data_IF_932363725223
#
_entry.id   IF_932363725223
#
_cell.length_a   1.000
_cell.length_b   1.000
_cell.length_c   1.000
_cell.angle_alpha   90.00
_cell.angle_beta   90.00
_cell.angle_gamma   90.00
#
_symmetry.space_group_name_H-M   'P 1'
#
loop_
_entity.id
_entity.type
_entity.pdbx_description
1 polymer ?
#
# COMPACT_ATOMS: atom_id res chain seq x y z
N UNK A 1 14.47 19.03 -14.01
CA UNK A 1 14.75 18.22 -14.95
C UNK A 1 14.69 16.64 -14.69
N UNK A 2 15.19 16.31 -13.13
CA UNK A 2 14.80 14.76 -13.04
C UNK A 2 13.53 14.30 -13.11
N UNK A 3 12.21 15.59 -12.42
CA UNK A 3 11.04 15.05 -11.89
C UNK A 3 10.08 15.16 -13.67
N UNK A 4 10.53 15.64 -14.95
CA UNK A 4 10.06 15.56 -16.34
C UNK A 4 10.54 14.51 -16.58
N UNK A 5 11.45 14.04 -16.39
CA UNK A 5 12.65 12.80 -17.12
C UNK A 5 11.46 11.42 -16.77
N UNK A 6 11.06 11.66 -15.35
CA UNK A 6 10.84 10.80 -14.75
C UNK A 6 9.02 10.27 -15.12
N UNK A 7 8.67 11.70 -15.21
CA UNK A 7 7.08 11.55 -15.69
C UNK A 7 6.81 11.11 -16.66
N UNK A 8 7.78 11.68 -18.30
CA UNK A 8 8.12 10.97 -19.15
C UNK A 8 8.04 9.39 -19.68
N UNK A 9 9.48 8.96 -18.60
CA UNK A 9 9.60 7.61 -18.86
C UNK A 9 8.23 6.79 -17.90
N UNK A 10 7.97 7.29 -16.87
CA UNK A 10 6.06 6.59 -16.51
C UNK A 10 5.08 6.63 -17.64
N UNK A 11 4.79 7.35 -18.40
CA UNK A 11 3.88 7.83 -19.07
C UNK A 11 4.60 6.87 -20.57
N UNK A 12 5.66 6.89 -20.75
CA UNK A 12 6.25 5.72 -21.87
C UNK A 12 6.06 4.28 -21.39
N UNK A 13 5.82 3.87 -19.83
CA UNK A 13 5.82 2.66 -19.55
C UNK A 13 4.51 2.46 -19.05
N UNK A 14 3.36 3.64 -19.55
CA UNK A 14 2.07 3.23 -18.92
C UNK A 14 1.60 3.77 -17.11
N UNK A 15 2.40 3.72 -17.05
CA UNK A 15 2.57 3.93 -15.70
C UNK A 15 1.47 5.04 -14.96
N UNK A 16 1.21 5.89 -15.73
CA UNK A 16 -0.08 7.08 -15.53
C UNK A 16 -0.67 7.32 -16.59
N UNK A 17 -2.08 7.92 -16.15
CA UNK A 17 -2.79 8.09 -17.22
C UNK A 17 -3.89 9.40 -16.78
N UNK A 18 -4.52 9.83 -17.33
CA UNK A 18 -5.46 10.90 -16.66
C UNK A 18 -6.37 9.55 -15.52
N UNK A 19 -6.92 8.57 -15.75
CA UNK A 19 -7.47 8.00 -15.28
C UNK A 19 -7.06 7.59 -13.19
N UNK A 20 -5.79 7.58 -13.53
CA UNK A 20 -4.65 7.53 -12.45
C UNK A 20 -4.66 8.78 -11.41
N UNK A 21 -4.61 9.83 -12.33
CA UNK A 21 -5.17 11.42 -11.62
C UNK A 21 -6.56 11.45 -10.68
N UNK A 22 -7.56 11.35 -11.61
CA UNK A 22 -8.62 10.84 -10.97
C UNK A 22 -8.63 9.56 -9.66
N UNK A 23 -8.37 8.42 -9.89
CA UNK A 23 -8.13 7.31 -8.92
C UNK A 23 -7.41 7.38 -7.54
N UNK A 24 -6.33 8.41 -7.82
CA UNK A 24 -5.36 8.91 -6.62
C UNK A 24 -5.61 10.06 -5.92
N UNK A 25 -6.66 10.67 -6.78
CA UNK A 25 -7.26 12.17 -6.02
C UNK A 25 -8.53 12.02 -5.57
N UNK A 26 -8.80 10.48 -5.18
CA UNK A 26 -9.23 9.94 -3.90
C UNK A 26 -8.97 10.46 -2.56
N UNK A 27 -8.70 11.81 -2.05
CA UNK A 27 -8.61 12.45 -0.69
C UNK A 27 -8.21 11.55 0.35
N UNK A 28 -8.69 10.39 0.09
CA UNK A 28 -9.60 9.67 1.19
C UNK A 28 -8.88 8.24 1.12
N UNK A 29 -7.49 7.87 0.66
CA UNK A 29 -7.02 6.63 1.21
C UNK A 29 -5.64 6.88 1.38
N UNK A 30 -5.28 5.87 2.41
CA UNK A 30 -3.50 6.49 2.57
C UNK A 30 -3.20 4.94 1.70
N UNK A 31 -3.18 4.90 0.41
CA UNK A 31 -3.10 3.97 -0.28
C UNK A 31 -2.99 4.38 -1.87
N UNK A 32 -1.87 4.60 -2.02
CA UNK A 32 -1.37 4.81 -3.51
C UNK A 32 -0.60 3.83 -4.41
N UNK A 33 -1.30 3.29 -5.57
CA UNK A 33 -0.42 2.39 -6.52
C UNK A 33 0.38 3.49 -7.03
N UNK A 34 1.43 2.84 -6.95
CA UNK A 34 2.98 3.76 -7.55
C UNK A 34 3.41 3.21 -8.87
N UNK A 35 2.80 1.71 -9.46
CA UNK A 35 3.26 0.93 -10.33
C UNK A 35 2.11 -0.39 -10.65
N UNK A 36 1.41 0.53 -11.57
CA UNK A 36 0.04 -0.29 -11.86
C UNK A 36 0.13 -1.50 -12.40
N UNK A 37 -0.34 -2.46 -11.22
CA UNK A 37 -0.88 -4.15 -10.91
C UNK A 37 0.64 -4.59 -10.71
N UNK A 38 1.85 -3.56 -10.18
CA UNK A 38 3.21 -4.15 -9.25
C UNK A 38 3.28 -3.84 -7.82
N UNK A 39 3.23 -2.35 -7.47
CA UNK A 39 3.85 -1.36 -6.47
C UNK A 39 2.61 -0.72 -5.76
N UNK A 40 2.27 -0.83 -4.67
CA UNK A 40 1.14 0.10 -3.80
C UNK A 40 2.26 0.41 -2.97
N UNK A 41 1.97 1.64 -2.33
CA UNK A 41 2.86 1.99 -1.30
C UNK A 41 1.36 2.69 -0.02
N UNK A 42 1.17 2.00 0.85
CA UNK A 42 0.43 2.59 2.12
C UNK A 42 0.86 2.75 3.24
N UNK A 43 0.52 4.12 3.96
CA UNK A 43 0.64 4.58 5.69
C UNK A 43 -0.16 3.39 6.44
N UNK A 44 0.78 2.85 7.42
CA UNK A 44 -0.21 2.35 8.87
C UNK A 44 -0.77 3.67 9.45
N UNK A 45 -2.00 3.40 9.59
CA UNK A 45 -3.06 4.14 10.61
C UNK A 45 -2.33 4.45 11.78
N UNK A 46 -2.23 5.68 12.32
CA UNK A 46 -1.93 6.04 13.84
C UNK A 46 -3.34 5.52 14.52
N UNK A 47 -3.17 4.12 15.20
CA UNK A 47 -4.01 3.45 16.09
C UNK A 47 -5.41 3.65 15.47
N UNK A 48 -6.35 2.43 15.16
CA UNK A 48 -7.90 2.55 15.57
C UNK A 48 -8.24 2.98 16.89
N UNK A 49 -8.72 4.23 16.28
CA UNK A 49 -9.99 4.65 17.71
C UNK A 49 -10.98 3.38 17.27
N UNK A 50 -11.35 2.74 18.64
CA UNK A 50 -12.38 1.53 18.35
C UNK A 50 -13.87 2.06 18.23
N UNK A 51 -13.73 2.27 16.65
CA UNK A 51 -15.52 2.27 16.68
C UNK A 51 -14.79 1.66 14.70
N UNK A 52 -15.55 0.53 14.58
CA UNK A 52 -15.49 -0.12 13.19
C UNK A 52 -16.34 0.58 12.86
N UNK A 53 -16.23 1.27 11.47
CA UNK A 53 -17.33 1.82 10.54
C UNK A 53 -17.49 0.90 9.99
N UNK A 54 -19.10 1.01 9.74
CA UNK A 54 -19.83 -0.35 9.20
C UNK A 54 -19.11 -0.55 7.91
N UNK A 55 -18.84 -1.35 7.48
CA UNK A 55 -18.14 -1.70 5.69
C UNK A 55 -18.54 -0.91 4.56
N UNK A 56 -19.94 -0.86 4.20
CA UNK A 56 -20.56 -0.55 3.35
C UNK A 56 -21.01 0.98 3.06
N UNK A 57 -20.53 1.84 4.11
CA UNK A 57 -21.45 3.19 4.29
C UNK A 57 -20.57 4.61 4.24
N UNK A 58 -18.94 4.35 3.82
CA UNK A 58 -18.61 5.23 4.01
C UNK A 58 -18.18 5.83 2.50
N UNK A 59 -18.76 6.56 2.42
CA UNK A 59 -18.56 7.90 0.90
C UNK A 59 -17.36 8.61 1.03
N UNK A 60 -16.96 8.82 -0.13
CA UNK A 60 -15.42 8.93 -0.40
C UNK A 60 -14.97 10.11 0.35
N UNK A 61 -15.91 10.98 0.61
CA UNK A 61 -15.99 11.90 1.43
C UNK A 61 -15.75 12.19 3.24
N UNK A 62 -15.94 11.09 3.48
CA UNK A 62 -16.16 10.74 4.86
C UNK A 62 -15.26 9.74 5.22
N UNK A 63 -14.45 9.29 4.28
CA UNK A 63 -13.21 8.68 5.00
C UNK A 63 -12.17 9.52 5.78
N UNK A 64 -12.00 8.70 7.03
CA UNK A 64 -10.98 8.88 7.79
C UNK A 64 -9.62 7.75 7.97
N UNK A 65 -8.66 8.30 7.51
CA UNK A 65 -7.49 7.65 7.78
C UNK A 65 -7.18 6.57 8.66
N UNK A 66 -7.47 7.42 9.94
CA UNK A 66 -6.91 7.14 11.08
C UNK A 66 -8.31 5.85 11.59
N UNK A 67 -9.66 5.59 11.00
CA UNK A 67 -10.30 4.95 11.04
C UNK A 67 -10.45 3.51 10.42
N UNK A 68 -9.47 3.08 9.91
CA UNK A 68 -9.59 1.98 8.89
C UNK A 68 -8.49 1.26 9.65
N UNK A 69 -9.34 -0.01 9.95
CA UNK A 69 -8.87 -1.41 10.91
C UNK A 69 -8.01 -2.09 9.62
N UNK A 70 -7.39 -2.94 9.98
CA UNK A 70 -6.75 -3.93 9.47
C UNK A 70 -7.55 -4.79 8.38
N UNK A 71 -8.55 -4.73 9.19
CA UNK A 71 -9.36 -6.12 8.31
C UNK A 71 -10.12 -4.96 6.54
N UNK A 72 -9.78 -3.72 6.66
CA UNK A 72 -10.02 -2.73 5.33
C UNK A 72 -9.14 -2.75 4.57
N UNK A 73 -7.60 -2.80 4.89
CA UNK A 73 -7.10 -2.52 3.99
C UNK A 73 -6.59 -4.20 3.61
N UNK A 74 -6.98 -5.46 4.78
CA UNK A 74 -6.97 -6.81 3.93
C UNK A 74 -7.70 -7.01 2.78
N UNK A 75 -8.85 -6.57 2.94
CA UNK A 75 -10.00 -6.55 1.97
C UNK A 75 -9.54 -5.68 1.03
N UNK A 76 -9.20 -4.85 0.78
CA UNK A 76 -9.03 -3.66 -0.45
C UNK A 76 -7.70 -4.87 -1.11
N UNK A 77 -6.25 -5.03 -0.45
CA UNK A 77 -5.51 -5.33 -1.13
C UNK A 77 -5.57 -6.70 -1.81
N UNK A 78 -6.29 -7.54 -1.00
CA UNK A 78 -7.14 -8.97 -1.60
C UNK A 78 -8.10 -8.25 -3.22
N UNK A 79 -9.13 -7.21 -3.03
CA UNK A 79 -9.97 -6.99 -4.41
C UNK A 79 -8.55 -6.51 -5.60
N UNK A 80 -7.66 -6.21 -4.75
CA UNK A 80 -6.54 -5.44 -6.18
C UNK A 80 -5.26 -6.53 -6.18
N UNK A 81 -5.69 -7.55 -6.30
CA UNK A 81 -5.55 -8.98 -6.71
C UNK A 81 -3.63 -8.88 -6.01
N UNK A 82 -3.28 -8.22 -5.07
CA UNK A 82 -2.15 -8.44 -4.18
C UNK A 82 -1.91 -9.90 -3.83
N UNK A 83 -0.86 -9.81 -3.69
CA UNK A 83 -0.22 -11.65 -3.19
C UNK A 83 0.61 -11.35 -1.67
N UNK A 84 1.62 -10.41 -1.98
CA UNK A 84 2.63 -9.95 -0.74
C UNK A 84 2.58 -8.60 -0.61
N UNK A 85 2.77 -8.25 0.85
CA UNK A 85 2.48 -7.43 1.47
C UNK A 85 4.29 -7.06 2.39
N UNK A 86 4.28 -6.49 1.82
CA UNK A 86 6.03 -6.27 2.53
C UNK A 86 6.09 -4.93 3.69
N UNK A 87 6.32 -5.20 5.17
CA UNK A 87 6.69 -5.13 5.68
C UNK A 87 7.91 -4.22 6.54
N UNK A 88 7.95 -3.06 6.54
CA UNK A 88 9.21 -2.06 6.73
C UNK A 88 9.28 -1.69 8.21
N UNK A 89 8.30 -1.90 8.86
CA UNK A 89 8.39 -1.22 10.10
C UNK A 89 7.91 -2.17 12.09
N UNK A 90 7.98 -2.18 12.71
CA UNK A 90 7.84 -2.82 13.91
C UNK A 90 5.92 -3.35 13.89
N UNK A 91 5.68 -2.61 13.37
CA UNK A 91 4.05 -2.31 13.91
C UNK A 91 3.33 -3.32 12.99
N UNK A 92 3.09 -4.33 13.56
CA UNK A 92 2.41 -5.64 13.34
C UNK A 92 0.56 -5.26 13.14
N UNK A 93 0.50 -4.61 12.38
CA UNK A 93 -1.13 -3.97 11.66
C UNK A 93 -1.26 -4.86 10.79
N UNK A 94 -2.60 -5.95 10.91
CA UNK A 94 -3.19 -6.72 9.78
C UNK A 94 -2.55 -7.78 9.30
N UNK A 95 -1.06 -7.97 9.40
CA UNK A 95 -0.43 -9.26 9.53
C UNK A 95 -1.67 -10.33 9.14
N UNK A 96 -2.51 -10.56 10.32
CA UNK A 96 -2.99 -12.13 10.56
C UNK A 96 -4.10 -11.97 10.05
N UNK A 97 -5.02 -10.74 9.24
CA UNK A 97 -5.85 -9.88 8.80
C UNK A 97 -5.74 -10.24 7.30
N UNK A 98 -4.16 -9.82 7.13
CA UNK A 98 -3.86 -10.01 5.60
C UNK A 98 -3.50 -11.91 5.27
N UNK A 99 -3.17 -12.40 6.20
CA UNK A 99 -2.98 -14.12 5.99
C UNK A 99 -3.73 -14.52 6.08
N UNK A 100 -4.66 -14.46 6.53
CA UNK A 100 -6.54 -14.97 6.53
C UNK A 100 -6.92 -15.08 5.30
N UNK A 101 -6.87 -13.65 4.51
CA UNK A 101 -7.14 -13.64 2.87
C UNK A 101 -6.23 -14.27 2.25
N UNK A 102 -5.14 -14.95 2.11
CA UNK A 102 -4.44 -15.52 1.36
C UNK A 102 -3.07 -15.04 1.09
N UNK A 103 -2.61 -13.20 1.28
CA UNK A 103 -1.98 -12.44 1.65
C UNK A 103 -0.42 -13.10 2.17
N UNK A 104 0.54 -12.86 1.53
CA UNK A 104 1.85 -13.15 2.09
C UNK A 104 2.32 -11.95 2.82
N UNK A 105 2.45 -12.17 3.95
CA UNK A 105 3.14 -11.18 4.58
C UNK A 105 4.61 -11.30 5.13
N UNK A 106 5.50 -9.93 4.38
CA UNK A 106 7.16 -10.62 4.80
C UNK A 106 7.82 -8.91 5.31
N UNK A 107 8.12 -9.24 6.59
CA UNK A 107 8.46 -8.48 7.38
C UNK A 107 10.03 -8.15 7.20
N UNK A 108 10.81 -6.69 6.56
CA UNK A 108 11.99 -6.68 6.08
C UNK A 108 12.02 -5.33 6.56
N UNK A 109 12.33 -5.07 8.22
CA UNK A 109 12.31 -4.69 9.32
C UNK A 109 14.07 -3.77 8.83
N UNK A 110 14.05 -2.79 9.38
CA UNK A 110 15.06 -1.96 9.86
C UNK A 110 14.80 -0.29 10.40
N UNK A 111 15.95 0.01 11.03
CA UNK A 111 16.12 1.34 11.59
C UNK A 111 16.15 2.47 10.61
N UNK A 112 15.15 3.23 10.54
CA UNK A 112 15.31 4.43 10.26
C UNK A 112 17.16 5.13 10.76
N UNK A 113 17.64 5.94 10.02
CA UNK A 113 17.73 6.30 8.53
C UNK A 113 18.65 5.33 7.63
N UNK A 114 18.85 4.25 7.61
CA UNK A 114 20.04 3.68 6.67
C UNK A 114 19.26 2.26 6.49
N UNK A 115 18.76 2.57 4.70
CA UNK A 115 18.44 1.24 4.44
C UNK A 115 19.66 0.26 4.39
N UNK A 116 19.04 -1.18 5.09
CA UNK A 116 20.82 -2.41 5.10
C UNK A 116 20.85 -3.07 4.03
N UNK A 117 21.63 -3.04 3.08
CA UNK A 117 21.52 -3.56 1.61
C UNK A 117 21.03 -4.76 1.60
N UNK A 118 20.84 -5.48 2.40
CA UNK A 118 20.38 -6.84 2.31
C UNK A 118 19.15 -6.81 2.84
N UNK A 119 17.85 -5.54 3.32
CA UNK A 119 16.91 -5.43 3.17
C UNK A 119 16.19 -4.80 1.95
N UNK A 120 17.22 -4.68 1.24
CA UNK A 120 17.15 -3.53 -0.35
C UNK A 120 17.12 -4.78 -1.35
N UNK A 121 18.20 -5.77 -0.85
CA UNK A 121 18.28 -6.95 -1.45
C UNK A 121 16.76 -8.27 -1.63
N UNK A 122 16.59 -8.55 -0.02
CA UNK A 122 15.02 -9.11 0.18
C UNK A 122 14.29 -8.52 -0.20
N UNK A 123 13.96 -7.18 -0.62
CA UNK A 123 12.97 -6.70 -1.08
C UNK A 123 13.00 -6.41 -2.53
N UNK A 124 13.65 -6.36 -3.08
CA UNK A 124 13.86 -6.57 -4.48
C UNK A 124 13.48 -8.63 -5.04
N UNK A 125 14.12 -8.82 -4.33
CA UNK A 125 13.89 -10.42 -4.66
C UNK A 125 12.13 -10.72 -4.19
N UNK A 126 11.63 -10.15 -3.59
CA UNK A 126 10.32 -10.38 -3.02
C UNK A 126 9.40 -9.91 -4.30
N UNK A 127 9.49 -8.67 -4.59
CA UNK A 127 9.27 -8.08 -5.91
C UNK A 127 8.42 -9.29 -7.09
N UNK A 128 10.29 -9.92 -7.19
CA UNK A 128 10.29 -10.81 -8.42
C UNK A 128 9.59 -12.27 -8.31
N UNK A 129 9.04 -12.54 -6.96
CA UNK A 129 8.73 -13.92 -6.58
C UNK A 129 6.84 -14.05 -6.63
N UNK A 130 6.71 -12.47 -6.65
CA UNK A 130 5.31 -12.88 -6.13
C UNK A 130 4.24 -12.58 -7.40
#
# INVERSE_FOLDING_TARGET
>A
LDMWKGFSRAQDLGWTDESYTAGNSMRSMPLHVIIPGDLIAFGCARQPRRHPLPTDAIAPETFDPETCDDDFYAERLAKMSVRTVVRLSERTHGDAAMEQRGLRCLPLLFDDPILPPSVAAAFAHATRTA
#
